data_IF_541922543619
#
_entry.id   IF_541922543619
#
_cell.length_a   1.000
_cell.length_b   1.000
_cell.length_c   1.000
_cell.angle_alpha   90.00
_cell.angle_beta   90.00
_cell.angle_gamma   90.00
#
_symmetry.space_group_name_H-M   'P 1'
#
loop_
_entity.id
_entity.type
_entity.pdbx_description
1 polymer ?
#
# COMPACT_ATOMS: atom_id res chain seq x y z
N UNK A 1 -5.47 -6.95 7.62
CA UNK A 1 -6.02 -5.26 7.79
C UNK A 1 -5.91 -4.79 9.27
N UNK A 2 -5.41 -5.76 10.29
CA UNK A 2 -4.74 -5.63 11.22
C UNK A 2 -3.42 -4.63 11.67
N UNK A 3 -2.42 -4.62 10.47
CA UNK A 3 -1.51 -3.92 9.82
C UNK A 3 -1.84 -2.27 10.07
N UNK A 4 -3.31 -2.43 9.42
CA UNK A 4 -3.33 -1.02 9.15
C UNK A 4 -4.11 -0.03 10.47
N UNK A 5 -5.11 -1.31 11.02
CA UNK A 5 -5.49 -1.06 12.28
C UNK A 5 -4.51 -0.37 13.66
N UNK A 6 -4.07 -0.89 13.68
CA UNK A 6 -2.23 -1.21 14.63
C UNK A 6 -2.13 0.18 15.16
N UNK A 7 -1.92 1.08 13.82
CA UNK A 7 -1.13 2.02 14.28
C UNK A 7 -2.36 3.20 14.61
N UNK A 8 -3.55 3.59 14.04
CA UNK A 8 -4.68 3.89 14.35
C UNK A 8 -4.84 4.22 16.00
N UNK A 9 -5.05 2.76 16.23
CA UNK A 9 -4.90 2.63 17.76
C UNK A 9 -4.41 2.64 18.77
N UNK A 10 -3.21 3.01 18.30
CA UNK A 10 -2.50 3.47 18.79
C UNK A 10 -1.97 4.58 19.18
N UNK A 11 -2.32 5.58 18.06
CA UNK A 11 -2.15 7.03 18.25
C UNK A 11 -4.15 7.63 18.97
N UNK A 12 -5.14 6.78 18.42
CA UNK A 12 -6.23 7.27 19.20
C UNK A 12 -6.87 6.69 20.39
N UNK A 13 -6.19 5.96 20.97
CA UNK A 13 -6.06 5.45 22.60
C UNK A 13 -7.31 4.92 22.99
N UNK A 14 -8.53 5.32 21.94
CA UNK A 14 -9.62 5.10 22.27
C UNK A 14 -10.39 4.01 21.09
N UNK A 15 -10.96 2.84 21.63
CA UNK A 15 -11.93 2.06 20.61
C UNK A 15 -13.00 2.44 19.85
N UNK A 16 -13.73 3.96 20.26
CA UNK A 16 -14.59 3.77 19.22
C UNK A 16 -13.87 4.49 18.39
N UNK A 17 -13.07 5.66 18.48
CA UNK A 17 -12.31 6.08 17.61
C UNK A 17 -11.59 6.01 16.63
N UNK A 18 -10.85 5.09 16.95
CA UNK A 18 -10.12 4.00 16.49
C UNK A 18 -11.07 3.49 15.11
N UNK A 19 -12.07 2.71 15.77
CA UNK A 19 -13.14 2.52 14.61
C UNK A 19 -13.40 3.39 13.45
N UNK A 20 -14.27 4.47 13.95
CA UNK A 20 -14.27 5.05 12.85
C UNK A 20 -12.90 6.13 12.16
N UNK A 21 -12.16 6.09 12.55
CA UNK A 21 -10.97 6.16 11.71
C UNK A 21 -10.78 5.20 10.93
N UNK A 22 -10.51 3.79 11.08
CA UNK A 22 -10.62 3.08 10.59
C UNK A 22 -11.56 2.75 9.31
N UNK A 23 -12.23 3.18 9.11
CA UNK A 23 -13.85 2.74 8.89
C UNK A 23 -13.22 3.80 7.26
N UNK A 24 -12.74 5.18 7.89
CA UNK A 24 -12.40 6.12 7.27
C UNK A 24 -11.69 5.84 6.40
N UNK A 25 -10.50 4.95 6.53
CA UNK A 25 -9.03 4.66 5.84
C UNK A 25 -10.14 3.60 4.65
N UNK A 26 -9.96 2.49 5.70
CA UNK A 26 -11.19 1.18 4.64
C UNK A 26 -11.96 1.92 3.45
N UNK A 27 -12.68 2.91 3.57
CA UNK A 27 -13.41 3.68 2.41
C UNK A 27 -12.59 4.20 1.52
N UNK A 28 -11.62 4.46 1.61
CA UNK A 28 -10.27 5.03 0.78
C UNK A 28 -9.60 3.79 0.20
N UNK A 29 -9.55 2.83 0.71
CA UNK A 29 -8.72 1.23 0.21
C UNK A 29 -9.51 0.48 -0.08
N UNK A 30 -11.01 -0.01 0.18
CA UNK A 30 -11.56 -1.45 0.40
C UNK A 30 -11.29 -1.82 -1.06
N UNK A 31 -11.09 -1.24 -2.21
CA UNK A 31 -10.95 -1.60 -3.63
C UNK A 31 -9.55 -2.26 -3.46
N UNK A 32 -8.72 -2.37 -3.03
CA UNK A 32 -7.12 -2.96 -2.05
C UNK A 32 -7.68 -4.57 -1.84
N UNK A 33 -8.96 -4.78 -1.44
CA UNK A 33 -9.39 -5.81 -0.42
C UNK A 33 -10.47 -6.71 -1.17
N UNK A 34 -10.93 -6.07 -2.20
CA UNK A 34 -11.98 -6.87 -3.39
C UNK A 34 -11.42 -8.71 -3.41
N UNK A 35 -12.19 -9.59 -3.31
CA UNK A 35 -11.98 -10.68 -4.08
C UNK A 35 -10.66 -11.02 -5.03
N UNK A 36 -11.04 -10.12 -6.16
CA UNK A 36 -10.56 -10.19 -7.45
C UNK A 36 -9.04 -9.71 -7.37
N UNK A 37 -9.12 -8.68 -5.99
CA UNK A 37 -7.89 -7.81 -6.03
C UNK A 37 -7.54 -7.06 -7.42
N UNK A 38 -8.79 -6.45 -7.42
CA UNK A 38 -8.20 -5.14 -9.12
C UNK A 38 -7.21 -4.10 -8.61
N UNK A 39 -8.14 -4.16 -7.66
CA UNK A 39 -7.62 -2.50 -7.06
C UNK A 39 -5.92 -2.73 -6.70
N UNK A 40 -4.98 -3.69 -6.19
CA UNK A 40 -4.04 -3.91 -6.01
C UNK A 40 -3.24 -4.09 -7.33
N UNK A 41 -3.82 -4.46 -8.65
CA UNK A 41 -3.80 -4.67 -9.90
C UNK A 41 -3.45 -3.82 -10.52
N UNK A 42 -4.84 -2.67 -10.19
CA UNK A 42 -4.65 -1.41 -10.99
C UNK A 42 -3.20 -0.38 -10.38
N UNK A 43 -3.51 -0.50 -8.86
CA UNK A 43 -2.17 0.34 -8.70
C UNK A 43 -0.84 -0.28 -9.25
N UNK A 44 -0.40 -1.56 -8.78
CA UNK A 44 0.82 -1.84 -9.54
C UNK A 44 0.95 -1.62 -10.96
N UNK A 45 0.22 -1.88 -11.69
CA UNK A 45 0.11 -1.62 -13.09
C UNK A 45 0.45 0.12 -13.36
N UNK A 46 -0.26 0.87 -12.63
CA UNK A 46 0.09 2.61 -12.10
C UNK A 46 1.85 2.59 -12.19
N UNK A 47 2.40 1.92 -10.77
CA UNK A 47 3.15 1.92 -10.54
C UNK A 47 4.48 1.73 -11.86
N UNK A 48 4.17 0.63 -12.54
CA UNK A 48 5.31 0.05 -13.40
C UNK A 48 5.56 1.40 -14.51
N UNK A 49 3.80 1.37 -14.73
CA UNK A 49 3.91 2.71 -16.31
C UNK A 49 4.73 3.95 -15.37
N UNK A 50 4.90 4.44 -14.00
CA UNK A 50 5.46 5.64 -13.82
C UNK A 50 7.02 5.12 -13.71
N UNK A 51 7.32 4.02 -13.49
CA UNK A 51 8.64 3.55 -13.47
C UNK A 51 8.77 3.40 -14.81
N UNK A 52 8.44 3.03 -15.91
CA UNK A 52 8.75 3.55 -17.21
C UNK A 52 8.90 4.64 -17.64
N UNK A 53 8.42 5.86 -17.36
CA UNK A 53 8.43 6.81 -17.88
C UNK A 53 10.22 7.85 -17.06
N UNK A 54 10.08 7.25 -16.04
CA UNK A 54 11.05 7.70 -15.01
C UNK A 54 12.39 6.58 -15.52
N UNK A 55 12.52 5.81 -15.20
CA UNK A 55 13.81 4.94 -15.14
C UNK A 55 13.12 3.65 -16.31
N UNK A 56 13.44 4.00 -18.07
CA UNK A 56 13.34 2.54 -18.91
C UNK A 56 14.48 1.65 -19.18
N UNK A 57 15.57 2.04 -18.44
CA UNK A 57 16.69 1.25 -17.85
C UNK A 57 16.20 -0.28 -16.91
N UNK A 58 15.88 0.40 -15.80
CA UNK A 58 15.81 -0.29 -14.70
C UNK A 58 14.14 -0.98 -14.90
N UNK A 59 13.18 -0.36 -15.89
CA UNK A 59 11.99 -1.31 -16.17
C UNK A 59 11.86 -2.55 -17.03
N UNK A 60 13.06 -1.97 -18.23
CA UNK A 60 13.66 -3.30 -19.15
C UNK A 60 14.38 -3.98 -18.31
N UNK A 61 14.88 -4.25 -17.15
CA UNK A 61 16.05 -5.05 -16.70
C UNK A 61 14.96 -6.20 -15.77
N UNK A 62 13.55 -5.01 -15.13
CA UNK A 62 12.35 -5.99 -14.60
C UNK A 62 11.98 -6.98 -15.30
N UNK A 63 11.45 -6.42 -16.91
CA UNK A 63 11.13 -7.31 -18.04
C UNK A 63 11.84 -8.23 -18.00
N UNK A 64 13.24 -8.30 -18.36
CA UNK A 64 14.11 -9.42 -18.59
C UNK A 64 14.05 -10.33 -17.52
N UNK A 65 13.96 -9.97 -16.23
CA UNK A 65 13.46 -11.16 -14.91
C UNK A 65 12.31 -11.69 -14.99
N UNK A 66 10.98 -11.33 -15.61
CA UNK A 66 9.79 -11.51 -15.48
C UNK A 66 9.03 -10.92 -14.06
N UNK A 67 9.69 -9.35 -13.98
CA UNK A 67 9.37 -8.76 -12.72
C UNK A 67 8.44 -7.44 -13.09
N UNK A 68 7.98 -7.42 -14.61
CA UNK A 68 7.06 -6.60 -15.19
C UNK A 68 5.91 -5.92 -14.48
N UNK A 69 5.44 -7.09 -13.63
CA UNK A 69 4.10 -7.14 -13.07
C UNK A 69 4.34 -6.06 -11.43
N UNK A 70 5.60 -6.54 -11.58
CA UNK A 70 6.22 -5.50 -9.97
C UNK A 70 5.44 -6.51 -8.61
N UNK A 71 5.25 -7.69 -8.31
CA UNK A 71 4.45 -8.62 -7.25
C UNK A 71 5.32 -8.40 -6.23
N UNK A 72 6.52 -8.09 -6.31
CA UNK A 72 7.62 -7.71 -5.29
C UNK A 72 6.94 -6.23 -4.33
N UNK A 73 5.74 -5.56 -4.84
CA UNK A 73 5.67 -4.13 -3.93
C UNK A 73 4.02 -4.39 -3.96
N UNK A 74 3.94 -5.66 -3.95
CA UNK A 74 2.34 -6.02 -3.56
C UNK A 74 1.96 -5.61 -2.58
N UNK A 75 3.19 -6.06 -1.04
CA UNK A 75 3.10 -5.58 0.25
C UNK A 75 2.69 -4.18 0.67
N UNK A 76 3.70 -3.49 -0.44
CA UNK A 76 3.92 -2.12 -0.10
C UNK A 76 2.49 -1.53 -0.89
N UNK A 77 1.84 -2.40 -1.38
CA UNK A 77 0.48 -1.14 -2.03
C UNK A 77 -0.53 -1.79 -0.42
N UNK A 78 -0.82 -3.32 -0.44
CA UNK A 78 -1.89 -3.87 0.48
C UNK A 78 -2.06 -2.98 1.80
N UNK A 79 -0.69 -3.08 2.62
CA UNK A 79 -0.36 -2.03 3.87
C UNK A 79 -0.10 -0.81 3.70
N UNK A 80 -0.09 -0.24 2.97
CA UNK A 80 0.82 1.10 2.93
C UNK A 80 2.09 1.47 3.33
N UNK A 81 2.76 0.49 2.89
CA UNK A 81 4.23 0.58 3.61
C UNK A 81 4.40 0.94 4.95
N UNK A 82 3.10 -0.06 5.77
CA UNK A 82 3.85 -0.11 7.22
C UNK A 82 4.55 -1.27 7.59
N UNK A 83 5.18 -2.00 6.96
CA UNK A 83 6.47 -3.01 7.04
C UNK A 83 7.64 -2.36 6.29
N UNK A 84 7.54 -1.65 5.85
CA UNK A 84 8.67 -1.09 5.53
C UNK A 84 9.71 -0.05 6.09
N UNK A 85 8.39 0.35 7.06
CA UNK A 85 9.00 1.68 7.90
C UNK A 85 9.17 1.22 9.60
N UNK A 86 9.92 1.73 10.64
CA UNK A 86 9.32 2.09 11.70
C UNK A 86 8.57 3.30 12.02
N UNK A 87 7.63 3.14 13.26
CA UNK A 87 6.74 3.60 13.70
C UNK A 87 6.72 5.57 13.45
N UNK A 88 7.97 5.87 13.87
CA UNK A 88 7.71 7.44 13.64
C UNK A 88 7.69 7.49 12.77
N UNK A 89 8.52 7.11 11.34
CA UNK A 89 8.56 7.22 10.36
C UNK A 89 7.34 6.71 9.65
N UNK A 90 6.30 5.82 9.80
CA UNK A 90 5.08 5.23 9.30
C UNK A 90 3.74 6.72 9.69
N UNK A 91 3.90 6.95 10.48
CA UNK A 91 3.13 8.60 11.45
C UNK A 91 3.08 9.14 10.57
N UNK A 92 4.44 9.97 10.10
CA UNK A 92 4.77 11.15 9.55
C UNK A 92 4.69 10.64 7.65
N UNK A 93 4.11 9.32 7.12
CA UNK A 93 4.32 8.65 6.00
C UNK A 93 2.21 9.13 5.49
N UNK A 94 1.88 8.62 6.73
CA UNK A 94 0.47 8.53 6.79
C UNK A 94 -0.63 9.70 7.24
N UNK A 95 0.24 11.16 7.69
CA UNK A 95 -0.05 12.57 7.86
C UNK A 95 -0.74 12.98 6.71
#
# INVERSE_FOLDING_TARGET
MSDILGPILEVMDDEVDAFWCFVGIMDRVENNFQKDQNGVHTLLGRLSRLLRYYDPELTAHFAANGCENMFFCFRWVIINMKREFDYDSLQKLWE
#
